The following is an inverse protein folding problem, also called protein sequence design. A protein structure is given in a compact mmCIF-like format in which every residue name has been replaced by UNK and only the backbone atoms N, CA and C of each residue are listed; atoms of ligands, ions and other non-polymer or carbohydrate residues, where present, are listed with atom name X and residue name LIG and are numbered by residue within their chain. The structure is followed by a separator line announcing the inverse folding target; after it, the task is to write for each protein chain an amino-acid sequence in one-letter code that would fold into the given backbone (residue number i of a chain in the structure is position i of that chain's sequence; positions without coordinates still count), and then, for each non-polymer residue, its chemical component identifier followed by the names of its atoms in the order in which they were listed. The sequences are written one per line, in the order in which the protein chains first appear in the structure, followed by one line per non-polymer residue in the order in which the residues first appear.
data_IF_331010319170
#
_entry.id   IF_331010319170
#
_cell.length_a   1.000
_cell.length_b   1.000
_cell.length_c   1.000
_cell.angle_alpha   90.00
_cell.angle_beta   90.00
_cell.angle_gamma   90.00
#
_symmetry.space_group_name_H-M   'P 1'
#
loop_
_entity.id
_entity.type
_entity.pdbx_description
1 polymer ?
#
# COMPACT_ATOMS: atom_id res chain seq x y z
N UNK A 1 8.54 5.33 -16.80
CA UNK A 1 8.42 4.17 -17.69
C UNK A 1 7.74 2.86 -17.40
N UNK A 2 6.89 2.92 -17.60
CA UNK A 2 5.62 2.03 -16.93
C UNK A 2 6.30 0.42 -17.57
N UNK A 3 6.66 -0.64 -16.13
CA UNK A 3 6.91 -1.57 -16.32
C UNK A 3 5.63 -2.26 -17.69
N UNK A 4 5.91 -2.86 -18.79
CA UNK A 4 5.06 -3.54 -19.86
C UNK A 4 4.76 -4.74 -18.52
N UNK A 5 2.83 -4.48 -18.61
CA UNK A 5 2.55 -5.62 -18.03
C UNK A 5 2.64 -6.97 -18.89
N UNK A 6 2.96 -7.82 -18.24
CA UNK A 6 3.11 -9.05 -19.00
C UNK A 6 1.95 -9.07 -19.75
N UNK A 7 1.57 -9.12 -21.26
CA UNK A 7 0.68 -9.01 -21.31
C UNK A 7 -0.70 -9.81 -21.26
N UNK A 8 -1.81 -9.76 -21.21
CA UNK A 8 -3.02 -10.43 -20.49
C UNK A 8 -2.75 -11.92 -21.31
N UNK A 9 -2.49 -12.16 -22.67
CA UNK A 9 -1.81 -13.08 -23.41
C UNK A 9 -1.19 -14.44 -22.45
N UNK A 10 -0.01 -13.90 -21.42
CA UNK A 10 0.71 -15.44 -20.66
C UNK A 10 -0.35 -15.97 -19.51
N UNK A 11 -1.42 -14.86 -19.14
CA UNK A 11 -2.26 -15.18 -18.28
C UNK A 11 -3.26 -15.81 -18.96
N UNK A 12 -3.45 -15.68 -20.32
CA UNK A 12 -4.44 -16.86 -20.94
C UNK A 12 -3.77 -18.11 -21.79
N UNK A 13 -2.79 -18.45 -21.35
CA UNK A 13 -2.18 -19.27 -22.00
C UNK A 13 -2.32 -21.16 -21.41
N UNK A 14 -2.53 -21.07 -20.22
CA UNK A 14 -2.99 -22.25 -19.73
C UNK A 14 -4.36 -22.35 -20.38
N UNK A 15 -5.14 -21.34 -19.88
CA UNK A 15 -6.77 -21.71 -20.74
C UNK A 15 -6.82 -21.85 -21.88
N UNK A 16 -5.99 -21.35 -22.63
CA UNK A 16 -6.33 -21.14 -23.99
C UNK A 16 -5.25 -23.07 -24.82
N UNK A 17 -4.55 -23.58 -24.01
CA UNK A 17 -3.55 -24.33 -23.68
C UNK A 17 -4.84 -25.74 -23.76
N UNK A 18 -5.70 -25.44 -22.65
CA UNK A 18 -5.99 -26.44 -22.22
C UNK A 18 -7.54 -26.44 -23.22
N UNK A 19 -8.31 -25.59 -23.19
CA UNK A 19 -9.14 -25.88 -24.68
C UNK A 19 -8.83 -25.96 -26.08
N UNK A 20 -7.71 -26.10 -26.50
CA UNK A 20 -6.89 -26.51 -27.60
C UNK A 20 -6.65 -27.90 -27.53
N UNK A 21 -5.79 -28.39 -26.69
CA UNK A 21 -5.70 -29.53 -26.14
C UNK A 21 -7.10 -30.39 -26.00
N UNK A 22 -7.72 -29.87 -25.01
CA UNK A 22 -9.18 -30.82 -25.03
C UNK A 22 -10.17 -31.20 -26.14
N UNK A 23 -10.12 -29.71 -27.07
CA UNK A 23 -10.67 -29.96 -28.28
C UNK A 23 -10.43 -30.90 -28.73
N UNK A 24 -8.56 -30.48 -29.52
CA UNK A 24 -8.07 -31.62 -30.05
C UNK A 24 -8.60 -33.47 -29.57
N UNK A 25 -7.81 -33.17 -28.73
CA UNK A 25 -8.21 -35.00 -27.94
C UNK A 25 -9.95 -35.30 -28.29
N UNK A 26 -10.59 -34.38 -27.77
CA UNK A 26 -12.29 -34.58 -28.39
C UNK A 26 -12.52 -34.77 -29.90
N UNK A 27 -12.01 -34.41 -30.94
CA UNK A 27 -11.79 -34.32 -32.23
C UNK A 27 -11.41 -35.44 -32.56
N UNK A 28 -10.18 -35.83 -32.03
CA UNK A 28 -9.24 -37.07 -32.09
C UNK A 28 -9.72 -38.35 -31.81
N UNK A 29 -11.12 -38.00 -30.87
CA UNK A 29 -11.64 -39.22 -30.13
C UNK A 29 -12.62 -39.63 -31.53
N UNK A 30 -13.77 -38.87 -31.63
CA UNK A 30 -14.56 -38.39 -32.93
C UNK A 30 -14.39 -39.44 -33.92
N UNK A 31 -12.98 -39.20 -34.88
CA UNK A 31 -12.59 -39.41 -36.05
C UNK A 31 -12.31 -40.72 -35.61
N UNK A 32 -11.84 -41.35 -34.42
CA UNK A 32 -11.71 -42.63 -34.93
C UNK A 32 -12.45 -43.72 -34.81
N UNK A 33 -12.00 -44.53 -35.80
CA UNK A 33 -13.35 -45.68 -36.15
C UNK A 33 -13.36 -46.71 -35.25
N UNK A 34 -11.60 -47.79 -34.94
CA UNK A 34 -11.46 -48.18 -33.85
C UNK A 34 -10.97 -47.67 -32.84
N UNK A 35 -11.49 -47.76 -31.86
CA UNK A 35 -10.58 -47.68 -30.51
C UNK A 35 -9.74 -48.21 -29.45
N UNK A 36 -8.25 -48.49 -29.56
CA UNK A 36 -7.51 -48.92 -28.91
C UNK A 36 -7.26 -48.77 -27.47
N UNK A 37 -7.25 -50.01 -26.48
CA UNK A 37 -7.10 -49.57 -25.40
C UNK A 37 -5.41 -48.80 -24.83
N UNK A 38 -4.64 -48.51 -26.02
CA UNK A 38 -3.45 -47.66 -25.30
C UNK A 38 -4.01 -46.35 -25.92
N UNK A 39 -5.47 -45.94 -26.69
CA UNK A 39 -5.49 -44.52 -26.82
C UNK A 39 -6.83 -44.37 -26.31
N UNK A 40 -7.58 -45.04 -25.39
CA UNK A 40 -8.41 -44.64 -24.70
C UNK A 40 -7.86 -44.21 -22.92
N UNK A 41 -6.40 -44.89 -23.09
CA UNK A 41 -5.64 -44.20 -21.42
C UNK A 41 -5.13 -43.19 -22.34
N UNK A 42 -4.94 -42.57 -23.32
CA UNK A 42 -4.03 -41.42 -23.51
C UNK A 42 -5.06 -40.57 -23.89
N UNK A 43 -5.92 -40.25 -24.26
CA UNK A 43 -7.87 -40.26 -23.96
C UNK A 43 -7.61 -39.29 -22.81
N UNK A 44 -8.07 -40.37 -21.86
CA UNK A 44 -8.53 -39.96 -20.39
C UNK A 44 -6.84 -38.92 -19.46
N UNK A 45 -6.25 -39.43 -19.97
CA UNK A 45 -4.57 -38.46 -19.32
C UNK A 45 -4.70 -37.04 -20.06
N UNK A 46 -5.57 -36.90 -21.31
CA UNK A 46 -5.00 -35.50 -22.61
C UNK A 46 -6.74 -34.84 -21.80
N UNK A 47 -7.66 -35.59 -21.91
CA UNK A 47 -8.78 -34.79 -21.29
C UNK A 47 -8.31 -34.18 -19.35
N UNK A 48 -8.06 -35.18 -18.83
CA UNK A 48 -7.44 -34.67 -17.42
C UNK A 48 -6.50 -33.53 -17.57
N UNK A 49 -5.20 -33.36 -18.51
CA UNK A 49 -4.21 -32.40 -18.45
C UNK A 49 -4.82 -31.50 -18.63
N UNK A 50 -5.95 -31.44 -20.10
CA UNK A 50 -6.74 -30.13 -20.68
C UNK A 50 -7.58 -29.38 -19.49
N UNK A 51 -8.48 -30.33 -18.46
CA UNK A 51 -9.15 -29.68 -17.58
C UNK A 51 -8.12 -28.82 -16.38
N UNK A 52 -7.21 -29.63 -16.26
CA UNK A 52 -6.13 -29.06 -15.30
C UNK A 52 -5.81 -28.06 -15.10
N UNK A 53 -5.49 -27.31 -16.74
CA UNK A 53 -4.71 -26.38 -17.53
C UNK A 53 -6.17 -25.26 -17.77
N UNK A 54 -7.16 -25.64 -18.10
CA UNK A 54 -8.22 -24.53 -17.88
C UNK A 54 -8.80 -24.44 -16.53
N UNK A 55 -8.19 -25.09 -15.33
CA UNK A 55 -8.27 -24.25 -14.16
C UNK A 55 -7.47 -23.62 -13.55
N UNK A 56 -6.25 -23.97 -13.35
CA UNK A 56 -5.10 -22.93 -13.33
C UNK A 56 -5.22 -21.81 -14.14
N UNK A 57 -5.80 -21.78 -15.38
CA UNK A 57 -6.01 -20.42 -16.22
C UNK A 57 -7.22 -19.57 -15.14
N UNK A 58 -8.27 -20.16 -15.07
CA UNK A 58 -9.24 -19.42 -14.54
C UNK A 58 -8.73 -18.95 -13.05
N UNK A 59 -8.17 -20.02 -12.29
CA UNK A 59 -7.40 -19.16 -10.44
C UNK A 59 -6.96 -18.03 -11.13
N UNK A 60 -5.98 -18.09 -12.60
CA UNK A 60 -5.10 -17.05 -12.38
C UNK A 60 -5.93 -15.63 -12.84
N UNK A 61 -7.00 -15.96 -13.35
CA UNK A 61 -7.84 -14.69 -13.94
C UNK A 61 -8.77 -14.19 -12.62
N UNK A 62 -8.67 -14.78 -12.04
CA UNK A 62 -9.50 -14.66 -10.76
C UNK A 62 -8.45 -13.73 -9.56
N UNK A 63 -7.40 -13.78 -9.87
CA UNK A 63 -6.43 -12.62 -9.04
C UNK A 63 -6.32 -11.11 -9.15
N UNK A 64 -7.26 -10.28 -9.19
CA UNK A 64 -7.39 -9.27 -9.39
C UNK A 64 -7.77 -8.11 -8.28
N UNK A 65 -7.23 -8.06 -7.58
CA UNK A 65 -8.11 -7.19 -6.40
C UNK A 65 -8.23 -5.45 -7.08
N UNK A 66 -9.62 -5.13 -7.18
CA UNK A 66 -9.52 -3.66 -8.03
C UNK A 66 -9.17 -3.04 -7.02
N UNK A 67 -7.75 -2.11 -7.70
CA UNK A 67 -6.96 -1.12 -7.28
C UNK A 67 -8.20 0.12 -6.56
N UNK A 68 -7.84 0.67 -5.42
CA UNK A 68 -8.89 1.40 -4.43
C UNK A 68 -8.81 2.58 -5.80
N UNK A 69 -9.62 3.14 -5.65
CA UNK A 69 -9.86 4.57 -6.26
C UNK A 69 -9.15 5.54 -5.68
N UNK A 70 -8.05 6.25 -6.15
CA UNK A 70 -7.15 6.90 -5.71
C UNK A 70 -7.63 8.42 -5.91
N UNK A 71 -7.94 9.29 -4.74
CA UNK A 71 -8.64 10.40 -4.70
C UNK A 71 -7.36 11.63 -4.83
N UNK A 72 -8.16 12.37 -5.67
CA UNK A 72 -6.84 13.65 -5.71
C UNK A 72 -6.97 14.60 -4.17
N UNK A 73 -6.45 14.75 -3.19
CA UNK A 73 -6.37 15.24 -2.54
C UNK A 73 -6.99 16.81 -2.51
N UNK A 74 -7.63 17.25 -1.54
CA UNK A 74 -7.98 18.58 -1.63
C UNK A 74 -7.20 19.62 -0.25
N UNK A 75 -6.33 20.57 -1.06
CA UNK A 75 -5.79 20.77 -0.56
C UNK A 75 -4.55 22.07 -0.94
N UNK A 76 -3.55 22.93 -0.39
CA UNK A 76 -2.57 23.17 -1.48
C UNK A 76 -1.11 22.35 -1.06
N UNK A 77 -0.92 22.17 -2.07
CA UNK A 77 0.82 21.78 -2.29
C UNK A 77 1.85 22.57 -1.75
N UNK A 78 2.83 21.59 -0.58
CA UNK A 78 3.61 22.84 0.04
C UNK A 78 4.70 21.90 1.22
N UNK A 79 5.34 22.98 1.61
CA UNK A 79 6.13 22.13 2.66
C UNK A 79 6.45 23.26 3.65
N UNK A 80 6.45 22.89 5.08
CA UNK A 80 6.09 23.69 6.23
C UNK A 80 7.15 22.69 7.05
N UNK A 81 7.58 24.33 7.89
CA UNK A 81 8.57 23.27 8.76
C UNK A 81 8.63 24.57 10.19
N UNK A 82 8.58 23.64 11.24
CA UNK A 82 9.14 24.43 12.83
C UNK A 82 10.31 25.66 12.72
N UNK A 83 9.85 26.77 13.43
CA UNK A 83 11.11 27.51 13.19
C UNK A 83 12.45 27.01 14.48
N UNK A 84 13.22 27.18 13.95
CA UNK A 84 14.98 26.92 14.17
C UNK A 84 15.26 25.44 14.14
N UNK A 85 15.12 24.62 12.87
CA UNK A 85 15.21 23.59 13.51
C UNK A 85 16.74 23.09 12.72
N UNK A 86 17.61 22.63 13.22
CA UNK A 86 19.13 22.08 12.54
C UNK A 86 18.74 21.77 11.12
N UNK A 87 20.40 21.70 11.17
CA UNK A 87 20.09 21.77 9.35
C UNK A 87 20.41 20.16 8.75
N UNK A 88 21.12 19.38 10.02
CA UNK A 88 21.33 17.91 9.72
C UNK A 88 19.66 17.56 9.76
N UNK A 89 18.53 17.81 10.57
CA UNK A 89 17.88 17.45 10.97
C UNK A 89 16.56 17.84 10.21
N UNK A 90 17.11 19.19 9.47
CA UNK A 90 16.07 19.39 7.89
C UNK A 90 16.13 18.15 6.84
N UNK A 91 17.42 17.66 6.43
CA UNK A 91 17.94 17.15 5.77
C UNK A 91 17.68 15.66 5.90
N UNK A 92 17.31 15.23 7.13
CA UNK A 92 17.09 14.51 7.65
C UNK A 92 15.29 14.03 7.33
N UNK A 93 14.56 14.96 7.95
CA UNK A 93 12.79 15.52 7.41
C UNK A 93 13.03 15.27 6.19
N UNK A 94 13.47 16.31 5.44
CA UNK A 94 13.06 16.17 4.09
C UNK A 94 13.62 15.29 3.40
N UNK A 95 14.53 14.18 3.62
CA UNK A 95 14.84 13.19 2.88
C UNK A 95 13.80 11.79 3.25
N UNK A 96 12.98 11.51 4.52
CA UNK A 96 12.35 11.29 4.79
C UNK A 96 10.94 11.15 4.40
N UNK A 97 10.62 12.73 4.42
CA UNK A 97 9.12 12.85 3.70
C UNK A 97 8.90 12.81 2.61
N UNK A 98 9.82 13.02 1.61
CA UNK A 98 10.00 13.10 0.43
C UNK A 98 10.20 11.18 -0.37
N UNK A 99 11.25 10.42 0.25
CA UNK A 99 10.89 9.16 0.19
C UNK A 99 9.35 8.30 0.40
N UNK A 100 8.97 8.84 1.50
CA UNK A 100 7.29 8.59 2.06
C UNK A 100 6.31 8.96 0.92
N UNK A 101 6.86 10.04 0.72
CA UNK A 101 5.79 10.46 -0.85
C UNK A 101 5.58 9.92 -1.66
N UNK A 102 6.76 9.56 -2.62
CA UNK A 102 7.03 9.59 -4.15
C UNK A 102 7.15 8.08 -4.06
N UNK A 103 7.48 7.43 -3.33
CA UNK A 103 7.38 5.46 -2.80
C UNK A 103 6.31 4.87 -2.23
N UNK A 104 4.73 5.70 -1.43
CA UNK A 104 3.71 4.93 -1.43
C UNK A 104 2.58 5.92 -1.69
N UNK A 105 1.42 5.47 -0.63
CA UNK A 105 0.38 5.91 -1.62
C UNK A 105 0.58 6.89 -0.64
N UNK A 106 1.07 7.98 0.51
CA UNK A 106 1.15 8.77 1.24
C UNK A 106 0.60 10.14 -0.34
N UNK A 107 0.12 11.25 0.73
CA UNK A 107 -0.02 12.47 -0.03
C UNK A 107 0.23 13.53 1.07
N UNK A 108 -0.12 13.43 2.49
CA UNK A 108 0.23 14.26 3.28
C UNK A 108 1.05 13.79 4.21
N UNK A 109 2.09 14.53 4.67
CA UNK A 109 3.62 13.51 5.51
C UNK A 109 3.05 14.88 7.13
N UNK A 110 3.16 14.52 7.87
CA UNK A 110 3.40 15.58 8.91
C UNK A 110 4.20 14.68 10.20
N UNK A 111 5.02 15.60 11.06
CA UNK A 111 5.91 14.88 11.79
C UNK A 111 5.66 15.78 12.59
N UNK A 112 5.53 15.34 14.23
CA UNK A 112 5.20 16.12 15.30
C UNK A 112 5.74 15.15 16.33
N UNK A 113 6.78 16.18 17.44
CA UNK A 113 7.59 15.68 18.20
C UNK A 113 7.45 16.66 19.08
N UNK A 114 7.72 16.49 20.49
CA UNK A 114 7.93 17.12 21.61
C UNK A 114 6.53 18.29 21.84
N UNK A 115 5.68 18.19 21.55
CA UNK A 115 3.87 18.88 21.37
C UNK A 115 3.82 20.32 20.23
N UNK A 116 5.12 20.01 19.45
CA UNK A 116 5.43 21.15 18.05
C UNK A 116 5.33 20.09 17.15
N UNK A 117 4.66 20.44 15.58
CA UNK A 117 4.60 20.34 14.55
C UNK A 117 5.87 20.64 13.80
N UNK A 118 6.64 19.57 13.51
CA UNK A 118 8.30 19.63 13.01
C UNK A 118 8.56 19.78 11.64
N UNK A 119 7.27 19.00 10.85
CA UNK A 119 7.31 19.30 9.56
C UNK A 119 5.78 18.82 9.01
N UNK A 120 5.31 19.29 7.94
CA UNK A 120 4.38 18.98 7.20
C UNK A 120 4.72 19.19 5.43
N UNK A 121 4.42 18.37 4.81
CA UNK A 121 4.82 18.00 3.45
C UNK A 121 3.85 17.06 2.48
N UNK A 122 3.18 17.90 1.54
CA UNK A 122 2.56 17.03 0.51
C UNK A 122 1.06 18.25 -0.08
N UNK A 123 0.55 17.45 -0.10
CA UNK A 123 -0.82 18.66 0.19
C UNK A 123 -1.59 18.37 1.10
N UNK A 124 -1.36 20.06 1.79
CA UNK A 124 -1.45 20.28 3.24
C UNK A 124 -2.85 20.60 3.66
N UNK A 125 -3.70 20.16 4.57
CA UNK A 125 -5.37 20.62 5.35
C UNK A 125 -4.77 21.88 5.95
N UNK A 126 -6.07 22.07 6.08
CA UNK A 126 -6.42 23.56 6.58
C UNK A 126 -6.00 24.16 7.64
N UNK A 127 -5.70 23.03 8.50
CA UNK A 127 -5.07 23.66 10.39
C UNK A 127 -3.56 23.16 10.09
N UNK A 128 -2.74 24.00 10.55
CA UNK A 128 -1.77 24.23 10.64
C UNK A 128 -0.74 24.02 11.80
N UNK A 129 -1.56 23.04 12.82
CA UNK A 129 -1.05 22.56 13.85
C UNK A 129 -1.50 21.08 14.29
N UNK A 130 -1.12 20.52 14.79
CA UNK A 130 -1.31 18.74 15.14
C UNK A 130 -2.00 19.31 16.49
N UNK A 131 -3.19 18.88 17.01
CA UNK A 131 -4.05 18.93 18.31
C UNK A 131 -3.98 17.70 18.65
N UNK A 132 -3.82 17.37 20.15
CA UNK A 132 -3.29 15.96 20.76
C UNK A 132 -4.66 15.01 21.02
N UNK A 133 -5.43 14.84 19.59
CA UNK A 133 -6.83 13.61 20.15
C UNK A 133 -6.70 12.57 20.63
N UNK A 134 -7.26 11.55 21.18
CA UNK A 134 -7.32 10.48 21.62
C UNK A 134 -6.97 9.49 20.98
N UNK A 135 -6.87 9.33 19.55
CA UNK A 135 -5.77 8.36 18.72
C UNK A 135 -4.31 8.67 18.96
N UNK A 136 -3.99 9.79 18.61
CA UNK A 136 -2.35 10.02 19.09
C UNK A 136 -2.33 9.86 20.16
N UNK A 137 -2.79 10.13 20.92
CA UNK A 137 -2.16 9.61 22.64
C UNK A 137 -2.08 8.11 22.96
N UNK A 138 -3.34 7.17 22.12
CA UNK A 138 -3.42 6.07 22.46
C UNK A 138 -1.47 5.61 22.00
N UNK A 139 -1.89 6.07 20.22
CA UNK A 139 0.19 6.08 19.83
C UNK A 139 1.13 5.94 20.49
N UNK A 140 1.23 7.11 21.27
CA UNK A 140 2.58 7.66 22.50
C UNK A 140 1.96 6.74 23.66
N UNK A 141 1.06 6.33 24.14
CA UNK A 141 1.03 5.56 25.17
C UNK A 141 1.68 4.69 24.52
N UNK A 142 0.97 3.54 24.09
CA UNK A 142 1.26 2.15 23.68
C UNK A 142 2.71 2.02 23.04
N UNK A 143 3.24 3.07 22.19
CA UNK A 143 4.09 2.84 21.46
C UNK A 143 3.88 2.02 19.90
N UNK A 144 2.62 1.52 19.81
CA UNK A 144 2.02 1.23 18.48
C UNK A 144 1.58 1.73 17.55
N UNK A 145 1.93 1.13 16.18
CA UNK A 145 1.38 1.71 15.15
C UNK A 145 -0.07 1.68 14.99
N UNK A 146 -0.79 2.47 14.21
CA UNK A 146 -2.33 2.48 14.12
C UNK A 146 -2.24 2.87 12.93
N UNK A 147 -3.27 1.87 12.12
CA UNK A 147 -3.22 2.08 10.77
C UNK A 147 -4.94 1.87 10.74
N UNK A 148 -5.30 3.69 10.19
CA UNK A 148 -7.18 3.55 10.09
C UNK A 148 -7.15 3.51 8.00
N UNK A 149 -7.56 2.63 8.04
CA UNK A 149 -7.68 1.55 6.88
C UNK A 149 -8.64 2.69 5.25
N UNK A 150 -9.64 3.21 6.51
CA UNK A 150 -10.74 4.21 5.92
C UNK A 150 -11.33 5.30 7.12
N UNK A 151 -10.44 6.52 6.49
CA UNK A 151 -10.98 7.64 7.72
C UNK A 151 -12.41 7.85 8.04
N UNK A 152 -13.11 7.56 6.62
CA UNK A 152 -14.80 7.97 6.78
C UNK A 152 -15.27 6.85 7.70
N UNK A 153 -14.94 5.50 8.12
CA UNK A 153 -15.58 4.81 8.95
C UNK A 153 -15.23 5.47 10.44
N UNK A 154 -14.41 6.62 10.61
CA UNK A 154 -14.03 6.59 11.72
C UNK A 154 -14.62 8.07 12.56
N UNK A 155 -15.78 8.24 13.32
CA UNK A 155 -16.29 9.19 14.03
C UNK A 155 -15.41 10.02 14.59
N UNK A 156 -14.25 9.60 15.28
CA UNK A 156 -13.25 10.59 15.41
C UNK A 156 -12.14 10.89 14.65
N UNK A 157 -12.69 10.93 13.10
CA UNK A 157 -11.95 11.70 12.09
C UNK A 157 -11.45 13.19 12.35
N UNK A 158 -12.29 13.73 13.23
CA UNK A 158 -12.18 14.83 13.69
C UNK A 158 -10.82 15.29 13.97
N UNK A 159 -10.19 14.61 14.56
CA UNK A 159 -9.00 14.56 15.39
C UNK A 159 -8.03 15.53 14.28
N UNK A 160 -7.98 15.21 12.48
CA UNK A 160 -7.51 14.73 11.78
C UNK A 160 -7.35 16.27 10.61
N UNK A 161 -8.02 16.84 11.87
CA UNK A 161 -8.71 18.22 11.15
C UNK A 161 -7.17 19.20 10.31
N UNK A 162 -5.78 18.70 10.47
CA UNK A 162 -4.73 19.17 9.90
C UNK A 162 -4.20 18.48 8.58
N UNK A 163 -5.37 17.02 8.16
CA UNK A 163 -5.07 16.77 7.07
C UNK A 163 -5.91 17.10 6.18
N UNK A 164 -5.53 16.89 4.49
CA UNK A 164 -6.69 17.03 4.05
C UNK A 164 -8.14 16.25 4.36
N UNK A 165 -9.31 17.32 4.19
CA UNK A 165 -10.56 16.70 4.17
C UNK A 165 -11.20 15.57 3.71
N UNK A 166 -10.15 15.07 2.27
CA UNK A 166 -10.75 14.32 1.64
C UNK A 166 -9.33 12.96 2.05
N UNK A 167 -9.18 13.02 3.33
CA UNK A 167 -8.21 11.78 3.29
C UNK A 167 -8.39 10.26 3.78
N UNK A 168 -8.21 9.72 2.52
CA UNK A 168 -8.47 8.09 2.74
C UNK A 168 -8.17 7.28 3.89
N UNK A 169 -7.09 7.47 3.83
CA UNK A 169 -6.72 6.70 5.26
C UNK A 169 -5.58 7.02 5.92
N UNK A 170 -5.04 6.60 7.19
CA UNK A 170 -4.06 7.87 8.20
C UNK A 170 -3.29 6.32 8.59
N UNK A 171 -1.83 6.26 8.77
CA UNK A 171 -1.31 5.96 9.47
C UNK A 171 -0.06 6.23 10.40
N UNK A 172 -0.03 5.94 11.58
CA UNK A 172 0.33 6.48 12.53
C UNK A 172 1.46 5.91 13.24
N UNK A 173 2.75 6.21 13.27
CA UNK A 173 3.62 5.53 13.52
C UNK A 173 4.35 6.20 14.74
N UNK A 174 4.55 6.16 15.77
CA UNK A 174 4.97 6.52 16.94
C UNK A 174 6.39 6.61 16.62
N UNK A 175 7.44 7.87 17.23
CA UNK A 175 8.57 7.90 17.13
C UNK A 175 8.87 8.28 18.38
N UNK A 176 9.14 6.95 19.10
CA UNK A 176 9.87 7.19 20.44
C UNK A 176 8.33 7.59 21.07
N UNK A 177 8.83 7.79 22.79
CA UNK A 177 7.75 8.13 22.93
C UNK A 177 6.61 9.47 23.34
N UNK A 178 7.74 10.47 22.49
CA UNK A 178 7.44 12.06 22.80
C UNK A 178 7.06 12.66 21.04
N UNK A 179 6.87 11.61 20.17
CA UNK A 179 6.22 11.87 19.22
C UNK A 179 5.46 10.77 17.59
N UNK A 180 5.21 11.32 16.59
CA UNK A 180 4.73 10.11 16.16
C UNK A 180 4.91 10.95 14.64
N UNK A 181 4.76 9.66 13.73
CA UNK A 181 4.88 10.21 12.36
C UNK A 181 3.50 9.95 11.44
N UNK A 182 2.70 10.92 10.82
CA UNK A 182 1.49 10.89 10.70
C UNK A 182 1.11 11.45 8.77
N UNK A 183 1.07 9.57 8.66
CA UNK A 183 0.46 9.88 6.94
C UNK A 183 -0.57 9.81 6.29
N UNK A 184 -0.78 10.57 5.57
CA UNK A 184 -2.38 10.87 5.07
C UNK A 184 -2.42 10.11 3.76
N UNK A 185 -3.04 8.88 3.46
CA UNK A 185 -2.79 8.20 2.39
C UNK A 185 -4.21 8.34 1.28
N UNK A 186 -4.06 9.10 -0.16
CA UNK A 186 -4.99 9.55 -0.89
C UNK A 186 -6.01 8.03 -1.35
N UNK A 187 -5.65 6.60 -0.91
CA UNK A 187 -6.51 5.79 -1.26
C UNK A 187 -6.87 4.94 -0.39
N UNK A 188 -8.02 4.21 -0.09
CA UNK A 188 -8.23 3.35 1.25
C UNK A 188 -7.31 2.26 1.08
N UNK A 189 -6.95 1.83 1.90
CA UNK A 189 -5.69 0.50 2.45
C UNK A 189 -4.59 0.81 1.40
N UNK A 190 -4.50 1.91 1.21
CA UNK A 190 -3.36 1.86 0.60
C UNK A 190 -1.58 1.63 0.74
N UNK A 191 -1.47 1.54 1.84
CA UNK A 191 -0.08 0.33 2.56
C UNK A 191 -0.46 -1.28 2.55
N UNK A 192 0.56 -1.85 2.05
CA UNK A 192 0.46 -2.88 2.19
C UNK A 192 1.49 -3.56 3.61
N UNK A 193 0.95 -4.48 4.14
CA UNK A 193 2.11 -4.94 5.21
C UNK A 193 3.61 -4.73 5.14
N UNK A 194 4.05 -4.42 3.85
CA UNK A 194 5.57 -4.76 3.38
C UNK A 194 5.71 -2.96 3.64
N UNK A 195 4.72 -1.99 2.81
CA UNK A 195 4.40 -1.01 3.39
C UNK A 195 4.87 -0.48 4.96
N UNK A 196 3.90 -0.78 5.04
CA UNK A 196 4.25 -0.17 6.74
C UNK A 196 4.94 -1.04 7.49
N UNK A 197 5.94 -1.49 7.03
CA UNK A 197 7.23 -2.72 7.89
C UNK A 197 8.30 -1.50 7.63
N UNK A 198 8.31 -1.09 6.36
CA UNK A 198 9.12 0.05 5.67
C UNK A 198 9.06 1.36 6.00
N UNK A 199 7.71 1.82 6.68
CA UNK A 199 7.48 3.16 6.85
C UNK A 199 8.03 2.81 8.33
N UNK A 200 7.35 1.73 9.29
CA UNK A 200 7.88 1.90 10.21
C UNK A 200 9.57 1.86 10.74
N UNK A 201 10.33 1.48 9.55
CA UNK A 201 11.88 1.46 10.11
C UNK A 201 12.16 2.94 9.45
N UNK A 202 11.35 3.30 8.81
CA UNK A 202 12.19 5.16 8.42
C UNK A 202 11.31 5.86 9.69
N UNK A 203 10.25 5.46 10.56
CA UNK A 203 10.06 6.64 11.99
C UNK A 203 10.75 5.92 12.88
N UNK A 204 11.62 4.79 13.08
CA UNK A 204 11.99 4.33 14.16
C UNK A 204 13.46 5.02 13.50
N UNK A 205 13.80 5.11 12.89
CA UNK A 205 15.39 6.09 12.09
C UNK A 205 15.09 7.40 12.33
N UNK A 206 14.19 7.81 12.31
CA UNK A 206 13.97 9.27 12.67
C UNK A 206 13.57 9.58 14.27
N UNK A 207 12.86 8.69 14.82
CA UNK A 207 12.96 8.83 16.34
C UNK A 207 14.14 8.41 16.58
N UNK A 208 15.31 7.73 16.37
CA UNK A 208 16.90 8.16 16.34
C UNK A 208 17.32 9.30 16.84
N UNK A 209 16.97 9.84 15.18
CA UNK A 209 17.91 11.30 15.09
C UNK A 209 16.84 12.20 16.21
N UNK A 210 16.13 12.31 16.32
CA UNK A 210 14.93 13.29 17.14
C UNK A 210 16.29 13.17 17.82
N UNK A 211 15.67 11.99 19.15
CA UNK A 211 16.32 12.02 20.01
C UNK A 211 17.52 12.30 20.83
N UNK A 212 18.87 11.93 19.38
CA UNK A 212 20.17 12.36 19.49
C UNK A 212 19.84 13.91 19.71
N UNK A 213 19.22 14.72 19.00
CA UNK A 213 19.28 15.88 19.03
C UNK A 213 18.91 16.69 20.02
N UNK A 214 18.06 16.15 20.74
CA UNK A 214 17.40 16.36 22.33
C UNK A 214 18.39 16.21 23.52
N UNK A 215 19.41 14.97 23.38
CA UNK A 215 20.48 14.86 24.17
C UNK A 215 21.39 15.72 24.04
N UNK A 216 21.55 16.26 23.08
CA UNK A 216 22.79 16.61 22.57
C UNK A 216 22.77 18.47 23.39
N UNK A 217 21.72 18.77 23.73
CA UNK A 217 22.00 19.98 24.94
C UNK A 217 22.18 19.32 26.30
#
# INVERSE_FOLDING_TARGET
MAPGRPAAAWRALPLITGLVGGTLVGVNHILTGTLLPSQARADALGIGLSALLVLTGLLWQTVQPRPAEAVQLEGTPGLEWADALPESLKETLAWASYTLLTQTATGCVVVWYGGATLLRRGVLGPAGRVELGPILSRVLTKGQAIYLVDLKLYPGRVEFDYLPPNTQGVLILPLGGDGALILAAHTPRGYSPQDQAWMGAIAEHLAVQLARQRGGD
#
